data_IF_608801102792
#
_entry.id   IF_608801102792
#
_cell.length_a   1.000
_cell.length_b   1.000
_cell.length_c   1.000
_cell.angle_alpha   90.00
_cell.angle_beta   90.00
_cell.angle_gamma   90.00
#
_symmetry.space_group_name_H-M   'P 1'
#
loop_
_entity.id
_entity.type
_entity.pdbx_description
1 polymer ?
#
# COMPACT_ATOMS: atom_id res chain seq x y z
N UNK A 1 -0.65 26.89 17.15
CA UNK A 1 -0.68 25.51 17.10
C UNK A 1 0.77 25.74 16.09
N UNK A 2 2.09 25.04 16.46
CA UNK A 2 2.72 24.98 15.38
C UNK A 2 2.63 23.61 14.53
N UNK A 3 2.77 24.01 12.83
CA UNK A 3 2.30 23.20 11.37
C UNK A 3 3.06 21.77 11.43
N UNK A 4 4.17 21.59 12.42
CA UNK A 4 4.62 20.39 12.21
C UNK A 4 3.45 19.48 13.27
N UNK A 5 3.19 20.40 14.21
CA UNK A 5 2.14 19.41 15.41
C UNK A 5 0.96 19.18 14.43
N UNK A 6 0.54 19.78 13.62
CA UNK A 6 -1.05 19.45 12.96
C UNK A 6 -0.61 18.85 11.87
N UNK A 7 0.72 18.76 11.47
CA UNK A 7 1.19 17.65 10.22
C UNK A 7 1.36 16.77 11.33
N UNK A 8 2.20 16.43 12.00
CA UNK A 8 1.68 15.10 13.21
C UNK A 8 0.70 14.52 13.30
N UNK A 9 -0.64 15.14 13.73
CA UNK A 9 -1.81 14.69 14.47
C UNK A 9 -2.08 13.99 13.32
N UNK A 10 -2.62 14.61 12.14
CA UNK A 10 -2.70 14.45 10.63
C UNK A 10 -2.08 12.92 10.08
N UNK A 11 -1.21 12.75 10.35
CA UNK A 11 -0.36 11.60 9.49
C UNK A 11 -0.60 10.45 10.58
N UNK A 12 -0.99 10.43 12.13
CA UNK A 12 -1.13 9.94 12.92
C UNK A 12 -2.58 9.27 12.66
N UNK A 13 -3.54 10.31 12.73
CA UNK A 13 -4.89 10.15 12.83
C UNK A 13 -4.99 9.15 11.31
N UNK A 14 -4.58 9.24 10.37
CA UNK A 14 -4.25 8.72 8.90
C UNK A 14 -3.96 7.23 8.84
N UNK A 15 -2.79 7.37 9.93
CA UNK A 15 -2.33 5.96 10.10
C UNK A 15 -3.37 5.13 10.85
N UNK A 16 -3.56 5.55 12.10
CA UNK A 16 -4.76 4.65 12.24
C UNK A 16 -6.15 4.64 12.03
N UNK A 17 -6.37 4.90 11.12
CA UNK A 17 -7.56 4.82 10.11
C UNK A 17 -7.48 4.11 9.30
N UNK A 18 -6.15 4.04 8.73
CA UNK A 18 -5.69 3.44 7.68
C UNK A 18 -5.76 2.02 7.96
N UNK A 19 -4.61 1.44 9.33
CA UNK A 19 -4.96 0.41 10.10
C UNK A 19 -5.90 0.04 10.20
N UNK A 20 -7.02 0.23 10.82
CA UNK A 20 -8.23 0.10 10.66
C UNK A 20 -9.08 -0.56 9.53
N UNK A 21 -8.70 0.19 9.05
CA UNK A 21 -9.93 0.01 7.76
C UNK A 21 -8.84 -1.59 6.73
N UNK A 22 -7.46 -1.54 6.82
CA UNK A 22 -6.95 -2.48 6.11
C UNK A 22 -6.87 -4.07 7.44
N UNK A 23 -7.29 -3.33 8.37
CA UNK A 23 -7.18 -4.62 9.83
C UNK A 23 -8.49 -5.54 9.20
N UNK A 24 -9.51 -4.36 9.00
CA UNK A 24 -11.03 -5.22 8.75
C UNK A 24 -11.23 -5.62 7.58
N UNK A 25 -10.50 -4.77 6.15
CA UNK A 25 -10.62 -5.65 4.85
C UNK A 25 -9.60 -7.29 4.89
N UNK A 26 -8.56 -6.83 5.33
CA UNK A 26 -7.79 -8.27 5.10
C UNK A 26 -8.30 -9.32 5.35
N UNK A 27 -8.98 -9.81 6.08
CA UNK A 27 -9.74 -11.45 6.65
C UNK A 27 -10.57 -11.42 5.33
N UNK A 28 -11.78 -10.72 4.70
CA UNK A 28 -12.68 -10.43 3.59
C UNK A 28 -11.72 -10.64 2.68
N UNK A 29 -10.87 -9.91 2.12
CA UNK A 29 -9.44 -9.86 1.28
C UNK A 29 -9.11 -11.32 0.71
N UNK A 30 -8.66 -11.80 1.97
CA UNK A 30 -7.90 -13.08 1.65
C UNK A 30 -8.75 -13.70 1.17
N UNK A 31 -10.19 -14.07 1.81
CA UNK A 31 -11.25 -14.85 0.65
C UNK A 31 -11.85 -15.46 0.24
N UNK A 32 -12.04 -14.20 -0.70
CA UNK A 32 -11.95 -13.44 -2.14
C UNK A 32 -10.80 -14.42 -2.74
N UNK A 33 -9.84 -13.67 -2.60
CA UNK A 33 -8.22 -14.10 -3.01
C UNK A 33 -8.03 -15.70 -2.90
N UNK A 34 -8.16 -16.22 -2.42
CA UNK A 34 -8.39 -17.54 -2.00
C UNK A 34 -9.11 -18.57 -2.77
N UNK A 35 -10.29 -17.67 -3.13
CA UNK A 35 -11.51 -18.08 -4.36
C UNK A 35 -10.97 -18.40 -5.71
N UNK A 36 -10.45 -16.69 -5.88
CA UNK A 36 -10.04 -16.46 -7.22
C UNK A 36 -8.65 -16.99 -7.98
N UNK A 37 -7.79 -16.98 -6.86
CA UNK A 37 -6.70 -17.63 -7.00
C UNK A 37 -6.24 -19.28 -7.07
N UNK A 38 -7.14 -20.23 -6.85
CA UNK A 38 -7.74 -21.27 -6.11
C UNK A 38 -6.54 -21.90 -5.08
N UNK A 39 -5.78 -21.49 -4.80
CA UNK A 39 -4.05 -22.01 -3.46
C UNK A 39 -3.87 -20.34 -2.77
N UNK A 40 -3.94 -21.40 -1.29
CA UNK A 40 -3.77 -20.18 -0.38
C UNK A 40 -2.43 -19.85 -0.33
N UNK A 41 -1.25 -20.02 -1.38
CA UNK A 41 -0.26 -19.18 -1.50
C UNK A 41 -0.22 -18.02 -2.01
N UNK A 42 -0.61 -17.83 -3.79
CA UNK A 42 -0.95 -17.25 -4.36
C UNK A 42 -1.90 -16.23 -3.46
N UNK A 43 -3.22 -16.22 -2.89
CA UNK A 43 -3.86 -15.46 -1.92
C UNK A 43 -3.17 -14.49 -0.97
N UNK A 44 -2.48 -15.59 -0.35
CA UNK A 44 -1.59 -14.62 0.74
C UNK A 44 -0.53 -14.16 -0.22
N UNK A 45 0.43 -13.98 -1.12
CA UNK A 45 0.96 -12.74 -1.60
C UNK A 45 0.27 -11.55 -2.29
N UNK A 46 -1.15 -11.96 -2.64
CA UNK A 46 -1.85 -10.80 -3.12
C UNK A 46 -2.47 -10.06 -2.07
N UNK A 47 -3.02 -11.15 -0.64
CA UNK A 47 -3.61 -10.33 0.06
C UNK A 47 -2.21 -8.73 1.04
N UNK A 48 -1.21 -9.79 0.84
CA UNK A 48 -0.14 -8.63 1.55
C UNK A 48 0.53 -7.50 0.67
N UNK A 49 0.12 -7.59 -0.47
CA UNK A 49 0.85 -6.73 -2.19
C UNK A 49 -0.57 -5.52 -1.87
N UNK A 50 -2.31 -6.01 -1.72
CA UNK A 50 -2.98 -5.19 -1.24
C UNK A 50 -2.94 -4.25 -0.15
N UNK A 51 -2.77 -4.88 0.89
CA UNK A 51 -2.31 -4.18 2.36
C UNK A 51 -1.21 -3.33 2.11
N UNK A 52 -0.24 -3.51 2.09
CA UNK A 52 1.34 -2.46 0.91
C UNK A 52 0.45 -0.95 0.61
N UNK A 53 -0.39 -1.98 -0.46
CA UNK A 53 -0.90 -0.97 -1.08
C UNK A 53 -2.02 0.20 -0.60
N UNK A 54 -3.13 -0.23 0.18
CA UNK A 54 -3.95 0.61 0.67
C UNK A 54 -3.21 1.30 2.02
N UNK A 55 -2.47 0.62 2.26
CA UNK A 55 -1.50 1.88 3.50
C UNK A 55 -0.74 2.57 2.94
N UNK A 56 0.04 2.19 1.73
CA UNK A 56 0.99 3.06 1.15
C UNK A 56 0.67 4.06 0.82
N UNK A 57 -0.05 4.02 0.17
CA UNK A 57 -1.30 5.00 -0.94
C UNK A 57 -1.67 6.58 0.13
N UNK A 58 -2.91 6.10 0.88
CA UNK A 58 -2.92 7.26 1.78
C UNK A 58 -1.71 8.09 2.85
N UNK A 59 -0.77 6.97 3.11
CA UNK A 59 0.72 7.67 4.07
C UNK A 59 0.82 8.71 3.33
N UNK A 60 1.18 8.35 1.90
CA UNK A 60 2.01 9.14 1.03
C UNK A 60 1.23 10.71 0.69
N UNK A 61 0.42 10.82 0.31
CA UNK A 61 -0.58 11.63 0.05
C UNK A 61 -0.57 12.24 1.60
N UNK A 62 -0.79 11.90 2.69
CA UNK A 62 -0.81 12.56 4.00
C UNK A 62 0.76 13.19 4.68
N UNK A 63 1.65 12.69 3.51
CA UNK A 63 3.37 13.49 4.07
C UNK A 63 3.59 14.40 2.94
N UNK A 64 2.76 14.50 1.39
CA UNK A 64 2.79 15.85 0.80
C UNK A 64 1.94 17.09 1.45
N UNK A 65 1.76 17.10 2.44
CA UNK A 65 1.06 18.44 3.11
C UNK A 65 2.24 19.57 3.12
N UNK A 66 2.18 20.79 2.82
CA UNK A 66 2.96 21.74 2.33
C UNK A 66 2.59 23.09 3.03
N UNK A 67 2.57 23.32 4.09
CA UNK A 67 2.19 24.84 4.34
C UNK A 67 3.37 25.96 3.77
N UNK A 68 2.24 26.67 3.43
CA UNK A 68 2.69 28.07 2.39
C UNK A 68 3.47 29.12 3.08
N UNK A 69 3.63 29.22 4.71
CA UNK A 69 3.96 30.26 5.14
C UNK A 69 5.40 29.85 6.35
N UNK A 70 5.83 28.83 6.43
CA UNK A 70 6.77 28.31 7.43
C UNK A 70 8.61 28.69 7.18
N UNK A 71 9.15 29.90 7.20
CA UNK A 71 10.62 29.50 6.83
C UNK A 71 11.38 28.88 7.58
N UNK A 72 11.36 28.98 8.82
CA UNK A 72 11.83 27.70 10.03
C UNK A 72 11.54 26.69 9.69
N UNK A 73 10.38 26.02 9.41
CA UNK A 73 9.76 24.68 9.22
C UNK A 73 10.58 23.77 7.64
N UNK A 74 10.69 24.86 6.63
CA UNK A 74 11.04 24.45 5.56
C UNK A 74 12.13 23.35 4.95
N UNK A 75 13.03 22.94 6.44
CA UNK A 75 14.26 21.35 6.47
C UNK A 75 12.72 20.28 6.80
N UNK A 76 11.79 20.43 7.70
CA UNK A 76 11.53 19.37 8.02
C UNK A 76 9.96 19.43 7.11
N UNK A 77 9.88 19.98 6.47
CA UNK A 77 8.60 19.77 4.92
C UNK A 77 9.29 19.19 4.03
N UNK A 78 10.52 19.79 3.46
CA UNK A 78 11.30 19.59 2.62
C UNK A 78 12.14 17.93 2.56
N UNK A 79 12.51 17.26 3.95
CA UNK A 79 12.78 16.04 4.14
C UNK A 79 11.23 15.24 4.35
N UNK A 80 10.31 15.25 4.75
CA UNK A 80 8.94 14.61 4.57
C UNK A 80 8.57 14.74 3.18
N UNK A 81 8.91 15.77 2.41
CA UNK A 81 8.10 15.68 1.14
C UNK A 81 8.85 14.78 -0.04
N UNK A 82 10.69 15.06 0.23
CA UNK A 82 11.67 13.87 -0.32
C UNK A 82 11.09 12.62 0.36
N UNK A 83 10.86 11.55 1.37
CA UNK A 83 10.53 11.00 1.97
C UNK A 83 9.00 10.03 1.20
N UNK A 84 8.13 11.07 1.02
CA UNK A 84 6.86 10.74 0.26
C UNK A 84 7.54 10.28 -0.92
N UNK A 85 8.15 11.21 -1.84
CA UNK A 85 8.04 10.80 -2.88
C UNK A 85 9.09 9.75 -3.59
N UNK A 86 10.30 9.28 -2.23
CA UNK A 86 10.89 7.74 -1.70
C UNK A 86 9.78 6.73 -2.26
N UNK A 87 8.82 7.07 -1.18
CA UNK A 87 8.06 5.88 -0.88
C UNK A 87 7.04 5.80 -2.12
N UNK A 88 6.22 6.95 -2.64
CA UNK A 88 6.26 6.93 -4.10
C UNK A 88 6.69 5.90 -4.75
N UNK A 89 7.83 5.91 -5.43
CA UNK A 89 8.68 5.51 -6.10
C UNK A 89 8.64 4.04 -5.83
N UNK A 90 8.76 3.43 -4.45
CA UNK A 90 8.65 2.33 -4.11
C UNK A 90 7.61 1.74 -4.48
N UNK A 91 6.38 2.24 -4.16
CA UNK A 91 5.18 2.12 -4.39
C UNK A 91 4.67 1.81 -6.17
N UNK A 92 5.33 2.28 -6.70
CA UNK A 92 4.87 2.59 -7.94
C UNK A 92 5.99 0.97 -8.61
N UNK A 93 7.06 0.87 -8.49
CA UNK A 93 7.32 -0.60 -8.60
C UNK A 93 6.97 -1.42 -7.98
N UNK A 94 6.30 -1.44 -6.87
CA UNK A 94 5.43 -2.08 -6.47
C UNK A 94 4.19 -2.47 -7.22
N UNK A 95 3.43 -1.38 -8.10
CA UNK A 95 2.41 -1.60 -8.82
C UNK A 95 2.99 -2.38 -9.93
N UNK A 96 4.45 -1.95 -10.73
CA UNK A 96 4.79 -2.77 -11.85
C UNK A 96 5.07 -4.19 -11.73
N UNK A 97 5.50 -4.86 -10.79
CA UNK A 97 5.92 -5.72 -9.90
C UNK A 97 4.42 -6.71 -9.89
N UNK A 98 3.62 -6.33 -9.37
CA UNK A 98 2.18 -6.84 -9.53
C UNK A 98 1.41 -6.54 -10.80
N UNK A 99 1.53 -5.70 -11.74
CA UNK A 99 0.93 -5.63 -13.09
C UNK A 99 1.72 -7.22 -13.75
N UNK A 100 2.89 -7.05 -14.00
CA UNK A 100 4.26 -8.26 -14.56
C UNK A 100 3.64 -9.53 -13.78
N UNK A 101 3.12 -9.62 -12.55
CA UNK A 101 2.60 -11.07 -12.23
C UNK A 101 1.69 -11.28 -12.59
N UNK A 102 0.48 -10.18 -12.50
CA UNK A 102 -0.97 -10.40 -13.03
C UNK A 102 -0.27 -10.89 -14.72
N UNK A 103 -0.15 -9.97 -15.32
CA UNK A 103 0.15 -10.66 -16.65
C UNK A 103 0.57 -12.38 -16.43
N UNK A 104 1.53 -12.49 -15.98
CA UNK A 104 2.14 -13.87 -16.30
C UNK A 104 0.80 -14.54 -15.58
N UNK A 105 0.32 -14.81 -14.68
CA UNK A 105 -0.80 -15.24 -13.86
C UNK A 105 -2.12 -15.42 -15.39
N UNK A 106 -2.26 -14.70 -15.88
CA UNK A 106 -3.09 -14.71 -16.83
C UNK A 106 -2.54 -15.71 -18.18
N UNK A 107 -1.26 -15.36 -18.79
CA UNK A 107 -1.13 -16.17 -19.68
C UNK A 107 -0.39 -17.24 -19.45
N UNK A 108 -0.20 -17.74 -18.40
CA UNK A 108 0.87 -18.66 -17.74
C UNK A 108 -0.63 -19.69 -17.91
N UNK A 109 -0.41 -21.31 -18.63
CA UNK A 109 -1.76 -22.42 -18.82
C UNK A 109 -1.56 -22.79 -17.14
N UNK A 110 -3.02 -22.96 -16.80
CA UNK A 110 -3.17 -23.63 -15.63
C UNK A 110 -2.38 -25.38 -15.70
N UNK A 111 -1.36 -25.86 -14.79
CA UNK A 111 -1.38 -27.14 -14.92
C UNK A 111 -2.21 -27.72 -14.78
N UNK A 112 -2.48 -29.47 -15.41
CA UNK A 112 -3.84 -29.70 -15.15
C UNK A 112 -4.05 -30.37 -13.66
N UNK A 113 -4.63 -30.50 -12.99
CA UNK A 113 -5.03 -31.12 -11.68
C UNK A 113 -4.61 -32.42 -12.23
N UNK A 114 -3.38 -33.28 -11.62
CA UNK A 114 -2.89 -34.60 -11.61
C UNK A 114 -4.01 -35.42 -11.25
N UNK A 115 -4.89 -36.35 -12.26
CA UNK A 115 -5.90 -36.90 -11.61
C UNK A 115 -5.34 -37.65 -10.65
N UNK A 116 -6.08 -37.92 -9.68
CA UNK A 116 -5.90 -39.06 -8.38
C UNK A 116 -6.48 -40.36 -8.92
N UNK A 117 -5.12 -41.06 -8.94
CA UNK A 117 -5.00 -42.42 -9.30
C UNK A 117 -5.77 -43.11 -8.48
#
# INVERSE_FOLDING_TARGET
>A
MSTIVSFLVQLVLTFLIVFMIVGYLRPHLRKVLVDLCGTEERAQFWTAFSNILLIGLPVIFAMNYRPEFSNMEDLFFNVAGKLSGNLGGLLLALICIGIIVSFFALVAPRQPKAEAK
#
